data_IF_194409369760
#
_entry.id   IF_194409369760
#
_cell.length_a   1.000
_cell.length_b   1.000
_cell.length_c   1.000
_cell.angle_alpha   90.00
_cell.angle_beta   90.00
_cell.angle_gamma   90.00
#
_symmetry.space_group_name_H-M   'P 1'
#
loop_
_entity.id
_entity.type
_entity.pdbx_description
1 polymer ?
#
# COMPACT_ATOMS: atom_id res chain seq x y z
N UNK A 1 10.23 7.40 -20.68
CA UNK A 1 9.28 6.93 -19.62
C UNK A 1 8.10 6.50 -20.33
N UNK A 2 7.91 7.32 -21.34
CA UNK A 2 6.76 7.01 -21.92
C UNK A 2 6.71 5.16 -22.69
N UNK A 3 7.69 4.81 -22.80
CA UNK A 3 7.39 3.42 -23.47
C UNK A 3 7.38 2.57 -22.32
N UNK A 4 7.64 2.97 -21.31
CA UNK A 4 7.51 2.38 -19.96
C UNK A 4 6.17 2.06 -19.91
N UNK A 5 5.65 3.45 -19.88
CA UNK A 5 3.81 3.50 -19.10
C UNK A 5 3.10 2.71 -20.24
N UNK A 6 3.57 2.92 -21.13
CA UNK A 6 2.96 2.22 -22.38
C UNK A 6 2.99 0.69 -22.17
N UNK A 7 4.10 0.12 -22.25
CA UNK A 7 3.99 -1.02 -21.79
C UNK A 7 3.54 -2.21 -20.39
N UNK A 8 3.82 -0.89 -19.32
CA UNK A 8 3.23 -1.26 -18.15
C UNK A 8 1.30 -1.58 -18.73
N UNK A 9 0.73 -0.55 -19.03
CA UNK A 9 -0.40 -0.44 -19.26
C UNK A 9 -1.17 -1.85 -20.80
N UNK A 10 0.13 -2.13 -21.69
CA UNK A 10 -0.40 -2.93 -22.37
C UNK A 10 -0.05 -4.52 -21.76
N UNK A 11 0.82 -4.58 -20.34
CA UNK A 11 0.96 -5.77 -19.70
C UNK A 11 -0.40 -5.36 -18.61
N UNK A 12 -0.67 -4.87 -18.07
CA UNK A 12 -2.25 -5.32 -17.85
C UNK A 12 -3.66 -4.84 -18.36
N UNK A 13 -3.46 -4.62 -19.45
CA UNK A 13 -4.67 -5.10 -20.05
C UNK A 13 -4.71 -6.13 -20.80
N UNK A 14 -3.18 -7.05 -20.92
CA UNK A 14 -3.30 -8.31 -21.19
C UNK A 14 -3.63 -9.22 -19.81
N UNK A 15 -3.18 -9.15 -18.62
CA UNK A 15 -3.76 -9.64 -17.40
C UNK A 15 -5.27 -9.81 -17.47
N UNK A 16 -5.71 -7.97 -17.90
CA UNK A 16 -7.43 -8.10 -17.67
C UNK A 16 -8.10 -9.27 -18.50
N UNK A 17 -7.73 -8.91 -19.94
CA UNK A 17 -8.15 -10.10 -21.18
C UNK A 17 -8.06 -11.58 -20.42
N UNK A 18 -7.06 -11.91 -19.69
CA UNK A 18 -6.61 -13.52 -19.81
C UNK A 18 -7.24 -13.98 -18.34
N UNK A 19 -7.34 -12.90 -16.99
CA UNK A 19 -8.12 -13.16 -16.29
C UNK A 19 -9.74 -13.22 -16.01
N UNK A 20 -9.99 -12.14 -17.06
CA UNK A 20 -11.65 -12.00 -16.87
C UNK A 20 -11.70 -10.55 -15.49
N UNK A 21 -10.78 -10.01 -15.07
CA UNK A 21 -10.84 -9.47 -13.83
C UNK A 21 -9.58 -7.67 -14.47
N UNK A 22 -10.62 -6.71 -13.50
CA UNK A 22 -10.12 -5.32 -13.66
C UNK A 22 -8.95 -5.27 -12.95
N UNK A 23 -7.50 -4.89 -13.31
CA UNK A 23 -6.39 -4.79 -12.50
C UNK A 23 -6.18 -3.60 -12.63
N UNK A 24 -5.72 -2.69 -11.25
CA UNK A 24 -5.39 -1.49 -11.00
C UNK A 24 -4.09 -1.07 -10.83
N UNK A 25 -3.55 -0.79 -11.70
CA UNK A 25 -1.76 -0.29 -11.61
C UNK A 25 -1.44 1.33 -11.21
N UNK A 26 -0.49 1.89 -11.17
CA UNK A 26 -0.12 3.70 -11.18
C UNK A 26 1.25 3.39 -11.42
N UNK A 27 1.33 4.64 -12.04
CA UNK A 27 2.51 4.72 -12.92
C UNK A 27 2.95 6.10 -12.01
N UNK A 28 4.06 6.26 -11.71
CA UNK A 28 4.85 7.35 -11.16
C UNK A 28 5.15 8.69 -12.14
N UNK A 29 4.51 9.83 -11.87
CA UNK A 29 4.95 10.95 -12.50
C UNK A 29 5.53 11.69 -12.02
N UNK A 30 6.60 11.64 -10.49
CA UNK A 30 7.37 12.16 -9.74
C UNK A 30 8.46 12.97 -11.16
N UNK A 31 8.47 14.23 -11.49
CA UNK A 31 10.00 14.45 -12.17
C UNK A 31 10.09 15.54 -11.53
N UNK A 32 11.12 16.69 -12.38
CA UNK A 32 11.78 17.32 -11.97
C UNK A 32 10.92 19.21 -11.53
N UNK A 33 9.99 19.10 -12.05
CA UNK A 33 9.00 20.32 -11.77
C UNK A 33 7.63 20.03 -11.94
N UNK A 34 6.67 20.55 -11.52
CA UNK A 34 5.48 20.34 -12.00
C UNK A 34 4.73 19.97 -13.03
N UNK A 35 5.33 21.14 -14.14
CA UNK A 35 5.04 21.21 -15.59
C UNK A 35 4.88 19.65 -15.99
N UNK A 36 6.39 19.04 -16.06
CA UNK A 36 6.54 17.53 -16.77
C UNK A 36 6.07 16.22 -15.85
N UNK A 37 5.49 17.17 -14.75
CA UNK A 37 4.38 16.16 -14.02
C UNK A 37 3.33 16.31 -14.35
N UNK A 38 2.71 16.57 -14.65
CA UNK A 38 0.92 17.35 -15.57
C UNK A 38 1.54 16.72 -16.88
N UNK A 39 2.58 16.70 -17.48
CA UNK A 39 2.53 16.14 -19.22
C UNK A 39 2.97 14.40 -19.14
N UNK A 40 3.41 14.36 -17.88
CA UNK A 40 2.99 12.50 -17.08
C UNK A 40 2.06 12.46 -16.96
N UNK A 41 1.01 12.85 -16.53
CA UNK A 41 -0.01 12.75 -15.65
C UNK A 41 -1.77 12.54 -16.80
N UNK A 42 -1.00 13.81 -17.51
CA UNK A 42 -2.03 13.30 -19.11
C UNK A 42 -1.77 12.45 -20.02
N UNK A 43 -0.17 11.97 -20.28
CA UNK A 43 -0.14 10.84 -21.12
C UNK A 43 -0.70 9.34 -20.29
N UNK A 44 -0.34 9.60 -18.92
CA UNK A 44 -0.87 8.51 -18.11
C UNK A 44 -2.53 8.52 -18.17
N UNK A 45 -2.88 9.62 -18.33
CA UNK A 45 -4.46 9.78 -18.58
C UNK A 45 -5.23 9.03 -19.96
N UNK A 46 -4.10 9.67 -20.73
CA UNK A 46 -4.55 9.29 -21.98
C UNK A 46 -4.48 8.07 -22.70
N UNK A 47 -3.64 6.94 -22.18
CA UNK A 47 -3.24 5.47 -22.73
C UNK A 47 -4.35 4.89 -21.09
N UNK A 48 -5.57 5.52 -20.17
CA UNK A 48 -6.31 4.72 -19.96
C UNK A 48 -6.26 4.68 -18.30
N UNK A 49 -4.88 4.63 -17.50
CA UNK A 49 -4.30 4.28 -16.57
C UNK A 49 -5.53 5.28 -15.43
N UNK A 50 -6.12 4.34 -14.54
CA UNK A 50 -6.83 5.37 -13.55
C UNK A 50 -6.39 5.67 -12.31
N UNK A 51 -5.22 5.40 -12.06
CA UNK A 51 -4.16 6.05 -10.84
C UNK A 51 -2.60 6.12 -11.04
N UNK A 52 -2.12 7.32 -10.66
CA UNK A 52 -1.04 7.89 -10.90
C UNK A 52 -0.34 8.01 -9.72
N UNK A 53 1.37 8.09 -9.42
CA UNK A 53 1.50 7.85 -8.56
C UNK A 53 2.57 9.44 -8.48
N UNK A 54 2.99 9.49 -6.98
CA UNK A 54 3.92 10.71 -6.54
C UNK A 54 4.30 10.34 -5.52
N UNK A 55 5.86 10.85 -5.20
CA UNK A 55 6.81 10.90 -3.81
C UNK A 55 6.67 12.43 -3.56
N UNK A 56 6.09 12.17 -2.27
CA UNK A 56 5.55 13.55 -2.46
C UNK A 56 6.30 14.43 -1.08
N UNK A 57 7.14 13.43 -0.74
CA UNK A 57 8.08 14.19 0.29
C UNK A 57 9.75 14.87 -0.68
N UNK A 58 9.85 13.79 -1.88
CA UNK A 58 10.52 14.62 -2.64
C UNK A 58 10.11 15.86 -3.81
N UNK A 59 8.91 15.56 -4.57
CA UNK A 59 8.01 16.71 -4.79
C UNK A 59 7.92 18.38 -3.77
N UNK A 60 7.56 17.48 -2.82
CA UNK A 60 7.07 18.52 -1.49
C UNK A 60 5.76 18.95 -1.25
N UNK A 61 5.38 20.18 -0.84
CA UNK A 61 3.65 19.57 -0.08
C UNK A 61 3.16 20.54 -1.42
N UNK A 62 3.75 22.17 -1.64
CA UNK A 62 2.76 22.48 -2.87
C UNK A 62 2.69 21.96 -4.41
N UNK A 63 3.38 21.51 -4.36
CA UNK A 63 3.51 20.40 -5.99
C UNK A 63 2.90 19.20 -5.60
N UNK A 64 2.48 18.86 -4.52
CA UNK A 64 1.92 17.34 -4.05
C UNK A 64 -0.07 18.09 -4.11
N UNK A 65 -0.11 19.40 -3.28
CA UNK A 65 -1.22 19.87 -3.53
C UNK A 65 -1.85 19.88 -4.59
N UNK A 66 -0.96 20.56 -5.95
CA UNK A 66 -0.98 21.27 -7.32
C UNK A 66 -1.52 19.84 -7.61
N UNK A 67 -0.88 18.69 -8.17
CA UNK A 67 -0.89 17.28 -8.53
C UNK A 67 -2.73 16.90 -7.45
N UNK A 68 -2.75 17.34 -6.34
CA UNK A 68 -3.79 15.98 -5.64
C UNK A 68 -4.82 16.93 -6.43
N UNK A 69 -4.75 18.24 -6.62
CA UNK A 69 -6.43 19.23 -7.38
C UNK A 69 -6.08 18.90 -9.06
N UNK A 70 -4.94 18.45 -9.50
CA UNK A 70 -5.02 18.23 -10.95
C UNK A 70 -5.61 16.53 -11.06
N UNK A 71 -5.18 15.64 -10.22
CA UNK A 71 -6.17 14.44 -10.35
C UNK A 71 -7.74 14.25 -10.13
N UNK A 72 -8.24 15.24 -9.12
CA UNK A 72 -9.08 15.66 -8.87
C UNK A 72 -10.29 15.96 -10.12
N UNK A 73 -9.73 17.13 -10.42
CA UNK A 73 -10.44 17.37 -11.83
C UNK A 73 -10.29 16.58 -13.21
N UNK A 74 -9.64 15.93 -12.72
CA UNK A 74 -9.13 14.83 -13.94
C UNK A 74 -9.82 13.59 -13.94
N UNK A 75 -10.54 13.11 -12.73
CA UNK A 75 -10.76 11.85 -12.52
C UNK A 75 -10.18 10.78 -11.96
N UNK A 76 -8.91 11.18 -11.84
CA UNK A 76 -7.30 10.02 -11.71
C UNK A 76 -7.32 9.90 -9.84
N UNK A 77 -7.17 8.67 -9.50
CA UNK A 77 -6.90 8.53 -7.84
C UNK A 77 -5.29 8.72 -8.01
N UNK A 78 -4.85 8.69 -7.40
CA UNK A 78 -3.25 9.75 -6.56
C UNK A 78 -3.03 8.87 -5.25
N UNK A 79 -1.95 7.63 -6.27
CA UNK A 79 -1.38 7.02 -4.76
C UNK A 79 0.12 7.76 -4.54
N UNK A 80 0.23 7.33 -3.25
CA UNK A 80 1.52 8.49 -2.65
C UNK A 80 2.31 7.37 -1.95
N UNK A 81 3.74 7.55 -2.67
CA UNK A 81 5.18 7.15 -1.70
C UNK A 81 5.91 7.59 -1.08
N UNK A 82 6.01 7.35 0.55
CA UNK A 82 6.77 8.11 1.09
C UNK A 82 8.30 8.48 0.72
N UNK A 83 8.65 8.50 -0.35
CA UNK A 83 9.99 8.13 -0.55
C UNK A 83 10.90 10.07 -0.02
N UNK A 84 12.05 9.18 0.89
CA UNK A 84 13.03 10.17 1.58
C UNK A 84 12.46 10.00 2.86
N UNK A 85 11.31 9.77 3.48
CA UNK A 85 10.73 9.95 4.76
C UNK A 85 11.81 9.28 5.82
N UNK A 86 12.90 8.39 5.59
CA UNK A 86 13.61 8.06 6.50
C UNK A 86 14.93 9.26 7.32
N UNK A 87 15.01 9.93 6.30
CA UNK A 87 16.11 11.12 6.08
C UNK A 87 15.12 12.10 7.31
N UNK A 88 13.36 12.01 7.29
CA UNK A 88 12.91 13.44 7.65
C UNK A 88 12.64 13.04 9.22
N UNK A 89 11.98 11.58 9.41
CA UNK A 89 11.57 10.93 10.49
C UNK A 89 11.75 10.26 11.42
N UNK A 90 13.11 9.44 10.74
CA UNK A 90 13.66 8.38 11.78
C UNK A 90 14.89 9.20 13.00
N UNK A 91 15.05 10.32 12.69
CA UNK A 91 16.11 11.06 13.43
C UNK A 91 15.76 11.39 14.92
N UNK A 92 15.87 10.68 16.28
CA UNK A 92 15.53 10.81 17.41
C UNK A 92 15.47 12.37 18.19
N UNK A 93 16.18 12.94 17.34
CA UNK A 93 16.27 14.27 18.21
C UNK A 93 15.88 15.37 17.19
N UNK A 94 15.29 15.24 15.89
CA UNK A 94 15.32 16.28 14.98
C UNK A 94 14.22 15.43 14.24
N UNK A 95 13.78 16.56 12.73
CA UNK A 95 12.54 16.04 12.21
C UNK A 95 11.06 16.45 12.70
N UNK A 96 10.62 15.41 11.57
CA UNK A 96 9.32 15.50 11.83
C UNK A 96 8.75 13.92 11.89
N UNK A 97 7.79 13.99 12.63
CA UNK A 97 7.33 12.66 13.04
C UNK A 97 6.85 12.36 11.90
N UNK A 98 6.54 10.73 11.05
CA UNK A 98 5.57 10.50 9.96
C UNK A 98 4.20 10.44 10.47
N UNK A 99 3.19 10.62 11.61
CA UNK A 99 2.72 11.14 11.99
C UNK A 99 1.70 12.29 11.15
N UNK A 100 2.77 13.66 11.54
CA UNK A 100 2.30 14.41 11.02
C UNK A 100 2.26 14.75 9.25
N UNK A 101 3.36 14.17 8.89
CA UNK A 101 3.39 13.86 7.12
C UNK A 101 2.33 12.97 6.94
N UNK A 102 1.54 12.16 7.39
CA UNK A 102 0.62 11.51 6.86
C UNK A 102 -0.09 12.42 7.28
N UNK A 103 -1.18 13.22 7.96
CA UNK A 103 -2.13 14.10 8.50
C UNK A 103 -1.79 15.04 7.22
N UNK A 104 -0.63 15.70 7.27
CA UNK A 104 -0.43 16.52 5.91
C UNK A 104 -0.85 16.10 4.60
N UNK A 105 -0.44 15.01 4.19
CA UNK A 105 -1.05 14.53 2.97
C UNK A 105 -2.45 14.18 3.03
N UNK A 106 -2.91 14.00 3.75
CA UNK A 106 -4.90 13.63 4.00
C UNK A 106 -4.63 15.25 3.38
N UNK A 107 -4.58 16.40 4.19
CA UNK A 107 -5.14 17.72 4.25
C UNK A 107 -4.76 18.30 2.28
N UNK A 108 -3.73 17.11 2.11
CA UNK A 108 -3.24 17.73 0.52
C UNK A 108 -4.06 17.29 -0.30
N UNK A 109 -4.96 15.51 -0.29
CA UNK A 109 -5.72 15.32 -0.97
C UNK A 109 -5.08 14.17 -1.68
N UNK A 110 -4.18 12.99 -1.38
CA UNK A 110 -3.89 11.99 -1.81
C UNK A 110 -4.85 10.78 -1.39
N UNK A 111 -5.20 9.70 -2.24
CA UNK A 111 -5.87 8.52 -2.00
C UNK A 111 -5.19 7.29 -1.44
N UNK A 112 -4.23 7.26 -1.37
CA UNK A 112 -3.26 6.22 -0.69
C UNK A 112 -1.96 6.66 -0.55
N UNK A 113 -1.48 5.83 0.48
CA UNK A 113 -0.06 6.33 0.89
C UNK A 113 0.42 5.18 1.83
N UNK A 114 1.72 4.68 1.54
CA UNK A 114 2.79 3.64 2.04
C UNK A 114 2.97 4.31 3.84
N UNK A 115 2.24 3.53 4.27
CA UNK A 115 2.37 3.79 6.32
C UNK A 115 3.22 2.94 6.38
N UNK A 116 4.02 2.09 5.97
CA UNK A 116 4.93 0.71 6.75
C UNK A 116 3.75 -0.49 6.99
N UNK A 117 4.50 -1.59 7.34
CA UNK A 117 3.94 -2.28 7.39
C UNK A 117 3.90 -2.91 9.40
N UNK A 118 4.25 -3.14 9.88
CA UNK A 118 4.77 -3.75 11.09
C UNK A 118 4.81 -5.03 11.09
N UNK A 119 5.13 -5.51 10.18
CA UNK A 119 5.47 -6.87 10.20
C UNK A 119 6.57 -6.56 8.80
N UNK A 120 7.54 -7.89 8.52
CA UNK A 120 8.65 -7.91 7.89
C UNK A 120 9.67 -7.35 8.26
N UNK A 121 10.85 -6.74 7.17
CA UNK A 121 11.79 -5.99 6.86
C UNK A 121 11.77 -4.54 8.19
N UNK A 122 10.76 -4.00 7.99
CA UNK A 122 10.49 -2.17 8.35
C UNK A 122 10.68 -2.87 9.68
N UNK A 123 11.31 -1.86 10.17
CA UNK A 123 11.41 -1.35 11.75
C UNK A 123 10.41 -0.33 11.98
N UNK A 124 9.54 -0.30 13.27
CA UNK A 124 8.59 0.50 13.64
C UNK A 124 7.91 -0.13 14.93
N UNK A 125 7.62 1.16 15.25
CA UNK A 125 6.73 1.32 16.66
C UNK A 125 5.53 0.55 16.15
N UNK A 126 4.57 -0.91 16.43
CA UNK A 126 3.52 -1.00 16.14
C UNK A 126 2.39 0.19 16.47
N UNK A 127 2.32 0.26 17.68
CA UNK A 127 1.66 1.12 17.98
C UNK A 127 1.31 2.60 17.60
N UNK A 128 2.71 3.16 17.09
CA UNK A 128 2.56 4.11 16.57
C UNK A 128 2.18 4.00 15.20
N UNK A 129 2.70 3.11 14.58
CA UNK A 129 2.31 2.65 13.18
C UNK A 129 0.51 2.68 12.73
N UNK A 130 0.27 1.77 13.98
CA UNK A 130 -1.19 1.87 14.13
C UNK A 130 -1.95 3.32 14.29
N UNK A 131 -1.45 4.01 14.98
CA UNK A 131 -2.02 5.32 15.48
C UNK A 131 -2.00 6.14 14.16
N UNK A 132 -0.91 5.70 13.31
CA UNK A 132 -1.51 7.27 12.16
C UNK A 132 -1.87 6.27 11.05
N UNK A 133 -2.00 5.24 11.04
CA UNK A 133 -3.01 4.29 10.05
C UNK A 133 -4.52 4.62 10.59
N UNK A 134 -4.99 4.78 11.65
CA UNK A 134 -6.41 5.57 11.62
C UNK A 134 -6.75 6.67 11.23
N UNK A 135 -5.30 7.85 11.67
CA UNK A 135 -5.50 9.07 11.20
C UNK A 135 -5.88 9.57 10.15
N UNK A 136 -4.80 8.51 9.33
CA UNK A 136 -5.16 8.36 7.74
C UNK A 136 -6.55 7.83 7.44
N UNK A 137 -7.21 6.87 8.06
CA UNK A 137 -8.01 6.10 7.23
C UNK A 137 -9.85 6.52 7.78
N UNK A 138 -9.57 6.82 9.11
CA UNK A 138 -10.74 6.86 10.43
C UNK A 138 -11.46 8.61 10.08
N UNK A 139 -12.90 8.80 9.98
CA UNK A 139 -13.25 9.84 10.16
C UNK A 139 -13.06 10.61 11.77
N UNK A 140 -12.94 9.90 12.38
CA UNK A 140 -12.95 10.33 14.10
C UNK A 140 -11.81 9.41 15.05
N UNK A 141 -10.98 9.97 15.82
CA UNK A 141 -9.90 9.17 16.48
C UNK A 141 -9.88 9.75 17.44
N UNK A 142 -10.38 8.92 18.60
CA UNK A 142 -10.07 9.39 19.54
C UNK A 142 -8.10 8.99 20.33
N UNK A 143 -8.44 10.27 21.51
CA UNK A 143 -6.93 10.68 22.29
C UNK A 143 -6.55 9.31 22.66
N UNK A 144 -5.31 8.28 21.91
CA UNK A 144 -4.38 7.42 22.63
C UNK A 144 -2.87 7.37 22.57
N UNK A 145 -2.50 8.17 23.60
CA UNK A 145 -0.76 8.54 23.95
C UNK A 145 -0.36 7.26 23.71
N UNK A 146 -0.62 6.37 23.59
CA UNK A 146 0.46 4.70 23.66
C UNK A 146 0.30 4.86 22.12
N UNK A 147 -0.89 5.23 21.49
CA UNK A 147 -0.17 5.18 20.11
C UNK A 147 0.50 6.76 18.87
N UNK A 148 0.77 7.15 20.20
CA UNK A 148 1.23 8.84 19.77
C UNK A 148 0.11 9.73 19.53
N UNK A 149 -1.29 9.43 19.96
CA UNK A 149 -2.38 10.13 19.07
C UNK A 149 -2.95 11.24 20.49
N UNK A 150 -2.15 12.38 20.13
CA UNK A 150 -2.07 13.36 21.66
C UNK A 150 -3.54 14.32 21.44
N UNK A 151 -4.56 14.32 20.62
CA UNK A 151 -5.80 15.19 21.05
C UNK A 151 -6.91 14.22 20.33
N UNK A 152 -8.40 13.91 20.45
CA UNK A 152 -9.05 13.94 19.71
C UNK A 152 -9.26 14.21 18.35
N UNK A 153 -9.30 13.30 16.93
CA UNK A 153 -9.21 14.02 15.88
C UNK A 153 -10.60 13.75 14.80
N UNK A 154 -11.06 14.57 14.88
CA UNK A 154 -11.69 15.18 13.45
C UNK A 154 -12.18 15.14 12.40
N UNK A 155 -11.84 14.53 11.47
CA UNK A 155 -11.61 15.23 10.30
C UNK A 155 -13.23 15.56 9.49
N UNK A 156 -14.22 16.01 10.14
CA UNK A 156 -15.60 16.19 9.75
C UNK A 156 -16.28 15.68 8.11
N UNK A 157 -16.00 16.02 6.94
CA UNK A 157 -16.14 15.63 6.01
C UNK A 157 -14.87 15.51 5.00
N UNK A 158 -13.43 15.80 5.62
CA UNK A 158 -13.14 14.87 4.51
C UNK A 158 -12.54 13.76 4.41
N UNK A 159 -12.32 12.82 3.01
CA UNK A 159 -12.19 11.73 3.17
C UNK A 159 -11.18 11.03 3.89
N UNK A 160 -11.10 9.77 3.97
CA UNK A 160 -9.68 8.84 4.35
C UNK A 160 -8.58 8.54 3.45
N UNK A 161 -7.66 8.22 3.69
CA UNK A 161 -6.88 7.97 3.05
C UNK A 161 -6.49 6.21 3.13
N UNK A 162 -6.55 5.80 1.82
CA UNK A 162 -5.95 4.21 2.49
C UNK A 162 -4.74 3.83 2.35
N UNK A 163 -4.28 3.57 3.60
CA UNK A 163 -2.82 2.90 4.12
C UNK A 163 -2.21 1.75 2.90
N UNK A 164 -0.86 1.79 2.65
CA UNK A 164 -0.36 1.11 1.91
C UNK A 164 0.65 -0.09 2.40
N UNK A 165 0.28 -1.02 2.71
CA UNK A 165 1.45 -2.24 3.48
C UNK A 165 2.35 -2.24 2.45
N UNK A 166 3.53 -2.00 2.67
CA UNK A 166 4.52 -2.20 1.77
C UNK A 166 5.91 -2.45 2.51
N UNK A 167 7.49 -3.72 1.98
CA UNK A 167 7.90 -3.48 2.45
C UNK A 167 8.84 -4.89 2.71
N UNK A 168 9.68 -5.81 2.33
CA UNK A 168 9.88 -6.90 2.83
C UNK A 168 8.90 -8.24 3.35
N UNK A 169 7.49 -7.78 2.67
CA UNK A 169 6.20 -8.39 2.84
C UNK A 169 6.24 -9.82 1.79
N UNK A 170 5.57 -11.08 2.39
CA UNK A 170 5.53 -12.40 1.48
C UNK A 170 4.54 -13.23 2.37
N UNK A 171 3.92 -14.30 1.59
CA UNK A 171 2.96 -15.17 2.03
C UNK A 171 2.63 -15.25 3.71
N UNK A 172 3.47 -15.57 4.20
CA UNK A 172 3.54 -15.99 5.69
C UNK A 172 2.95 -14.55 6.52
N UNK A 173 3.51 -12.95 5.98
CA UNK A 173 2.71 -12.29 7.34
C UNK A 173 1.39 -12.13 6.43
N UNK A 174 0.88 -12.67 5.44
CA UNK A 174 -1.00 -12.53 5.26
C UNK A 174 -1.73 -12.39 6.42
N UNK A 175 -1.96 -13.38 7.12
CA UNK A 175 -2.90 -13.53 8.44
C UNK A 175 -2.69 -11.82 9.08
N UNK A 176 -1.09 -11.78 9.71
CA UNK A 176 -1.09 -10.74 10.33
C UNK A 176 -1.14 -9.38 9.50
N UNK A 177 -1.57 -8.77 8.11
CA UNK A 177 -1.19 -7.78 7.54
C UNK A 177 -3.40 -7.92 7.54
N UNK A 178 -4.20 -8.85 6.90
CA UNK A 178 -5.09 -8.69 6.98
C UNK A 178 -5.82 -8.52 8.30
N UNK A 179 -5.50 -8.98 9.14
CA UNK A 179 -5.80 -8.94 10.94
C UNK A 179 -5.38 -7.33 11.62
N UNK A 180 -3.97 -6.72 10.81
CA UNK A 180 -3.67 -5.56 10.96
C UNK A 180 -4.76 -4.59 9.77
N UNK A 181 -4.90 -4.41 8.84
CA UNK A 181 -5.45 -3.46 8.03
C UNK A 181 -6.50 -3.32 7.08
N UNK A 182 -7.21 -5.09 7.88
CA UNK A 182 -8.82 -5.16 7.60
C UNK A 182 -9.05 -5.16 6.07
N UNK A 183 -9.90 -4.72 5.19
CA UNK A 183 -10.45 -4.35 3.73
C UNK A 183 -9.66 -3.31 3.43
N UNK A 184 -9.45 -2.32 3.94
CA UNK A 184 -9.18 -0.80 3.77
C UNK A 184 -8.10 -0.53 3.47
N UNK A 185 -6.97 -1.15 2.75
CA UNK A 185 -5.57 -1.05 2.60
C UNK A 185 -5.50 -1.93 1.47
N UNK A 186 -4.38 -1.36 1.15
CA UNK A 186 -3.26 -1.76 -0.42
C UNK A 186 -2.11 -2.45 0.27
N UNK A 187 -2.09 -3.90 0.51
CA UNK A 187 -0.84 -5.00 0.53
C UNK A 187 0.10 -5.17 -1.11
N UNK A 188 1.16 -4.40 -0.83
CA UNK A 188 2.04 -4.69 -2.13
C UNK A 188 3.03 -5.01 -2.15
N UNK A 189 3.06 -6.32 -2.06
CA UNK A 189 4.32 -7.27 -2.35
C UNK A 189 5.29 -7.31 -3.76
N UNK A 190 6.13 -6.61 -3.26
CA UNK A 190 7.33 -6.67 -4.01
C UNK A 190 8.15 -7.52 -4.30
N UNK A 191 9.12 -8.09 -3.58
CA UNK A 191 10.19 -9.16 -3.16
C UNK A 191 9.49 -10.40 -3.21
N UNK A 192 7.88 -10.58 -2.31
CA UNK A 192 7.11 -11.53 -2.18
C UNK A 192 6.32 -12.36 -3.23
N UNK A 193 6.26 -11.31 -4.43
CA UNK A 193 5.88 -12.02 -5.56
C UNK A 193 6.86 -11.94 -6.52
N UNK A 194 7.93 -11.82 -6.89
CA UNK A 194 9.13 -11.27 -7.79
C UNK A 194 9.84 -12.05 -7.73
N UNK A 195 10.45 -12.50 -6.22
CA UNK A 195 11.05 -13.56 -5.66
C UNK A 195 10.44 -15.21 -5.67
N UNK A 196 9.40 -15.14 -6.22
CA UNK A 196 8.91 -16.79 -6.41
C UNK A 196 9.44 -17.62 -7.39
N UNK A 197 10.18 -18.82 -7.08
CA UNK A 197 11.13 -19.42 -7.83
C UNK A 197 10.56 -19.82 -9.18
N UNK A 198 9.19 -19.80 -9.54
CA UNK A 198 8.57 -20.02 -10.98
C UNK A 198 8.17 -19.02 -11.69
N UNK A 199 8.59 -17.37 -10.73
CA UNK A 199 8.07 -16.23 -12.00
C UNK A 199 6.74 -15.50 -11.17
N UNK A 200 7.22 -14.41 -11.37
CA UNK A 200 5.81 -13.20 -11.01
C UNK A 200 4.40 -13.54 -11.22
N UNK A 201 4.08 -14.41 -12.22
CA UNK A 201 2.35 -14.98 -12.28
C UNK A 201 2.61 -16.12 -11.16
N UNK A 202 3.14 -17.19 -10.50
CA UNK A 202 2.57 -17.54 -9.49
C UNK A 202 2.90 -17.10 -8.89
N UNK A 203 4.30 -16.12 -8.27
CA UNK A 203 4.16 -15.32 -7.11
C UNK A 203 2.86 -14.57 -6.69
N UNK A 204 1.92 -14.16 -8.12
CA UNK A 204 0.96 -13.13 -7.54
C UNK A 204 -0.34 -14.06 -7.08
N UNK A 205 -0.51 -15.31 -7.82
CA UNK A 205 -1.15 -16.41 -7.61
C UNK A 205 -1.15 -16.80 -6.12
N UNK A 206 0.42 -17.52 -5.50
CA UNK A 206 0.80 -17.32 -4.27
C UNK A 206 -0.30 -16.17 -3.01
N UNK A 207 0.20 -15.04 -3.76
CA UNK A 207 -0.19 -13.87 -2.65
C UNK A 207 -2.08 -13.86 -2.77
N UNK A 208 -2.79 -14.42 -3.78
CA UNK A 208 -3.95 -14.19 -3.84
C UNK A 208 -4.44 -15.13 -3.56
N UNK A 209 -4.50 -16.74 -3.73
CA UNK A 209 -4.61 -17.79 -2.45
C UNK A 209 -4.21 -17.15 -1.27
N UNK A 210 -3.47 -16.94 -0.47
CA UNK A 210 -3.43 -16.49 0.75
C UNK A 210 -3.93 -15.46 1.35
N UNK A 211 -4.07 -14.43 0.40
CA UNK A 211 -4.93 -13.28 1.04
C UNK A 211 -6.48 -13.62 1.05
N UNK A 212 -6.61 -14.73 0.00
CA UNK A 212 -8.45 -15.36 0.24
C UNK A 212 -8.72 -16.33 1.26
N UNK A 213 -7.54 -16.99 1.42
CA UNK A 213 -7.83 -18.02 2.41
C UNK A 213 -7.77 -17.38 3.50
N UNK A 214 -6.92 -16.12 4.09
CA UNK A 214 -6.98 -14.99 5.80
C UNK A 214 -8.30 -14.92 5.55
N UNK A 215 -8.97 -13.78 4.27
CA UNK A 215 -10.53 -13.42 4.41
C UNK A 215 -11.47 -14.11 4.99
N UNK A 216 -11.42 -15.11 3.93
CA UNK A 216 -12.67 -16.64 4.52
C UNK A 216 -12.49 -16.52 6.03
N UNK A 217 -11.24 -17.20 6.05
CA UNK A 217 -11.31 -17.53 7.65
C UNK A 217 -10.95 -16.26 8.68
N UNK A 218 -10.59 -14.70 8.64
CA UNK A 218 -11.30 -14.11 9.54
C UNK A 218 -12.98 -13.88 9.46
N UNK A 219 -13.53 -14.36 8.25
CA UNK A 219 -14.92 -13.72 7.76
C UNK A 219 -15.97 -15.48 8.55
N UNK A 220 -14.92 -16.04 9.09
CA UNK A 220 -15.73 -17.37 9.32
C UNK A 220 -15.74 -17.21 11.06
N UNK A 221 -15.26 -16.62 11.47
CA UNK A 221 -14.73 -16.14 12.77
C UNK A 221 -13.61 -16.16 13.67
N UNK A 222 -13.12 -16.86 12.86
CA UNK A 222 -11.27 -17.67 13.29
C UNK A 222 -10.38 -16.83 13.16
N UNK A 223 -9.45 -16.95 14.35
CA UNK A 223 -8.24 -15.63 14.68
C UNK A 223 -7.05 -16.42 14.05
N UNK A 224 -6.87 -14.83 13.10
CA UNK A 224 -5.82 -15.29 12.09
C UNK A 224 -4.60 -15.05 12.82
N UNK A 225 -4.51 -14.43 13.98
CA UNK A 225 -3.30 -14.66 14.75
C UNK A 225 -2.94 -15.39 15.38
N UNK A 226 -3.39 -16.42 15.97
CA UNK A 226 -3.37 -17.92 16.32
C UNK A 226 -3.45 -18.80 15.16
N UNK A 227 -4.40 -18.68 14.22
CA UNK A 227 -4.52 -19.87 13.36
C UNK A 227 -3.43 -19.95 11.94
N UNK A 228 -3.17 -18.56 11.94
CA UNK A 228 -2.38 -17.94 9.99
C UNK A 228 -1.72 -19.40 9.70
N UNK A 229 -0.75 -19.77 10.65
CA UNK A 229 -0.12 -20.63 10.17
C UNK A 229 -1.54 -21.97 9.36
N UNK A 230 -2.00 -22.28 9.88
CA UNK A 230 -2.92 -23.38 9.66
C UNK A 230 -3.71 -23.09 8.82
N UNK A 231 -3.81 -22.37 8.37
CA UNK A 231 -4.81 -21.58 7.45
C UNK A 231 -4.19 -21.63 6.27
N UNK A 232 -2.97 -21.03 6.09
CA UNK A 232 -2.01 -21.18 5.20
C UNK A 232 -1.69 -22.23 4.69
N UNK A 233 -1.38 -23.26 5.41
CA UNK A 233 -1.04 -24.58 5.10
C UNK A 233 -2.19 -25.54 4.71
N UNK A 234 -3.40 -25.24 5.30
CA UNK A 234 -4.43 -25.67 4.36
C UNK A 234 -4.81 -24.84 2.87
N UNK A 235 -4.87 -24.17 2.90
CA UNK A 235 -5.13 -23.15 1.90
C UNK A 235 -3.87 -23.82 0.46
N UNK A 236 -2.67 -24.34 1.47
CA UNK A 236 -1.44 -24.56 0.47
C UNK A 236 -1.84 -25.85 -0.42
N UNK A 237 -2.57 -26.92 0.21
CA UNK A 237 -2.44 -28.05 -0.26
C UNK A 237 -3.22 -27.79 -2.01
N UNK A 238 -4.02 -27.24 -1.77
CA UNK A 238 -5.01 -26.36 -3.28
C UNK A 238 -4.28 -25.72 -3.98
N UNK A 239 -2.61 -25.04 -3.67
CA UNK A 239 -1.91 -23.98 -5.00
C UNK A 239 -0.55 -24.18 -4.59
N UNK A 240 -0.55 -25.14 -5.40
CA UNK A 240 1.52 -25.34 -5.27
C UNK A 240 1.89 -24.11 -5.40
N UNK A 241 1.78 -23.08 -6.22
CA UNK A 241 2.49 -21.83 -6.39
C UNK A 241 2.60 -21.49 -4.36
N UNK A 242 1.23 -21.41 -3.97
CA UNK A 242 1.60 -20.92 -2.53
C UNK A 242 2.36 -21.78 -1.98
N UNK A 243 2.05 -22.96 -1.56
CA UNK A 243 3.32 -24.29 -1.00
C UNK A 243 4.50 -23.56 -1.45
N UNK A 244 4.64 -23.42 -2.38
CA UNK A 244 6.42 -23.28 -3.25
C UNK A 244 7.04 -21.74 -2.31
N UNK A 245 5.95 -20.77 -2.74
CA UNK A 245 6.23 -19.30 -2.02
C UNK A 245 5.93 -19.55 -0.41
N UNK A 246 5.39 -20.58 0.63
CA UNK A 246 5.64 -20.78 1.78
C UNK A 246 6.80 -21.67 2.14
N UNK A 247 7.66 -22.69 1.03
CA UNK A 247 8.74 -23.22 1.20
C UNK A 247 10.30 -22.14 1.02
N UNK A 248 9.61 -21.36 0.32
CA UNK A 248 10.99 -20.21 -0.01
C UNK A 248 11.52 -19.32 1.09
N UNK A 249 9.76 -18.84 1.69
CA UNK A 249 9.97 -18.54 2.79
C UNK A 249 10.02 -18.80 3.96
N UNK A 250 10.64 -19.61 4.68
CA UNK A 250 10.22 -20.21 6.15
C UNK A 250 10.15 -19.77 7.18
N UNK A 251 10.47 -18.35 7.33
CA UNK A 251 10.23 -18.33 8.54
C UNK A 251 9.32 -16.77 8.85
N UNK A 252 8.46 -16.96 9.50
CA UNK A 252 7.91 -16.15 9.89
C UNK A 252 8.30 -15.55 11.15
N UNK A 253 8.50 -14.09 11.29
CA UNK A 253 8.62 -13.19 12.56
C UNK A 253 7.48 -12.40 12.48
N UNK A 254 6.21 -12.57 13.21
CA UNK A 254 5.46 -11.63 14.10
C UNK A 254 5.50 -10.67 15.02
#
# INVERSE_FOLDING_TARGET
WRDRFQFCQEAIEKAEKETGERKGHYLNVTAPNVEEMYKRAEFAKEIGTPIIMSDYLTIGWAAQASLSRWCRDNGLLLHVHRAMHGVIDRHPKHGINFRVLAKMLRLLGGDHLHSGTVVGKLEGDRAATLGWIDLMRDKFVAEDRSRGIFFDQDWGQMPGVMPVASGGIHVWHMPALVNIFGDDACLQFGGGTLGHPWGNAAGAAANRVAVEACVKARNEGRELEKEGKDILTAAAKHSPELKIAMETWKEIKF
#
